data_IF_277105866868
#
_entry.id   IF_277105866868
#
_cell.length_a   1.000
_cell.length_b   1.000
_cell.length_c   1.000
_cell.angle_alpha   90.00
_cell.angle_beta   90.00
_cell.angle_gamma   90.00
#
_symmetry.space_group_name_H-M   'P 1'
#
loop_
_entity.id
_entity.type
_entity.pdbx_description
1 polymer ?
#
# COMPACT_ATOMS: atom_id res chain seq x y z
N UNK A 1 24.17 -6.96 -2.65
CA UNK A 1 22.85 -8.13 -3.94
C UNK A 1 22.10 -7.66 -3.01
N UNK A 2 20.68 -7.05 -3.27
CA UNK A 2 19.37 -7.34 -2.86
C UNK A 2 18.88 -8.66 -3.05
N UNK A 3 18.51 -9.21 -2.13
CA UNK A 3 18.14 -10.53 -2.37
C UNK A 3 16.45 -10.68 -2.85
N UNK A 4 16.46 -10.83 -4.46
CA UNK A 4 14.82 -10.32 -4.87
C UNK A 4 14.03 -11.43 -4.12
N UNK A 5 13.07 -10.64 -3.29
CA UNK A 5 12.35 -11.55 -2.57
C UNK A 5 11.34 -12.12 -3.39
N UNK A 6 10.73 -13.64 -3.55
CA UNK A 6 9.62 -13.87 -4.42
C UNK A 6 8.66 -13.62 -3.47
N UNK A 7 8.29 -12.61 -4.06
CA UNK A 7 6.57 -11.58 -3.82
C UNK A 7 5.68 -12.35 -5.45
N UNK A 8 4.58 -12.59 -4.78
CA UNK A 8 3.22 -12.67 -5.32
C UNK A 8 2.65 -11.60 -5.06
N UNK A 9 1.76 -11.34 -5.99
CA UNK A 9 0.47 -10.39 -6.06
C UNK A 9 -1.07 -10.85 -5.61
N UNK A 10 -1.57 -10.21 -4.64
CA UNK A 10 -2.89 -11.57 -4.55
C UNK A 10 -3.81 -10.24 -4.61
N UNK A 11 -4.97 -10.76 -5.03
CA UNK A 11 -6.38 -9.24 -5.26
C UNK A 11 -7.33 -9.99 -4.54
N UNK A 12 -7.20 -9.37 -2.76
CA UNK A 12 -8.17 -9.99 -1.99
C UNK A 12 -9.14 -8.37 -1.49
N UNK A 13 -10.13 -8.66 -0.69
CA UNK A 13 -10.90 -7.25 -0.02
C UNK A 13 -10.06 -7.28 1.28
N UNK A 14 -9.68 -5.83 1.72
CA UNK A 14 -9.24 -5.50 3.12
C UNK A 14 -10.10 -4.39 3.72
N UNK A 15 -9.68 -4.39 5.19
CA UNK A 15 -11.00 -3.38 5.42
C UNK A 15 -9.80 -2.35 5.71
N UNK A 16 -9.68 -0.89 5.85
CA UNK A 16 -8.45 0.20 6.52
C UNK A 16 -10.00 1.31 6.90
N UNK A 17 -9.50 2.02 7.32
CA UNK A 17 -9.42 3.30 8.05
C UNK A 17 -10.01 4.43 7.08
N UNK A 18 -10.74 5.22 7.31
CA UNK A 18 -10.83 6.30 6.14
C UNK A 18 -9.92 7.51 6.29
N UNK A 19 -9.38 7.53 7.43
CA UNK A 19 -7.90 8.44 7.84
C UNK A 19 -6.92 7.61 6.76
N UNK A 20 -6.79 6.46 7.26
CA UNK A 20 -5.94 5.71 6.09
C UNK A 20 -5.61 5.97 4.36
N UNK A 21 -7.21 6.01 3.89
CA UNK A 21 -7.34 5.94 2.70
C UNK A 21 -6.81 7.66 2.27
N UNK A 22 -7.74 8.36 3.15
CA UNK A 22 -7.44 9.69 2.66
C UNK A 22 -5.98 10.08 2.88
N UNK A 23 -5.26 9.81 3.62
CA UNK A 23 -3.16 9.95 3.97
C UNK A 23 -2.72 9.97 2.95
N UNK A 24 -3.14 8.48 2.55
CA UNK A 24 -2.35 8.17 0.84
C UNK A 24 -2.96 8.82 -0.26
N UNK A 25 -4.00 9.50 -0.10
CA UNK A 25 -4.35 9.98 -1.52
C UNK A 25 -3.54 11.62 -1.52
N UNK A 26 -4.09 11.72 -0.22
CA UNK A 26 -3.41 13.25 0.15
C UNK A 26 -1.80 13.56 0.09
N UNK A 27 -0.83 12.27 0.09
CA UNK A 27 0.35 12.22 0.05
C UNK A 27 0.59 11.92 -1.49
N UNK A 28 0.12 11.01 -1.92
CA UNK A 28 0.19 10.76 -3.16
C UNK A 28 -0.28 12.04 -4.43
N UNK A 29 -1.15 12.92 -4.12
CA UNK A 29 -1.57 14.54 -4.53
C UNK A 29 -0.11 15.37 -4.71
N UNK A 30 0.24 15.09 -3.38
CA UNK A 30 1.79 15.92 -2.85
C UNK A 30 2.77 15.58 -4.06
N UNK A 31 2.95 14.63 -4.44
CA UNK A 31 4.43 13.54 -4.36
C UNK A 31 3.92 13.63 -6.10
N UNK A 32 2.84 13.53 -6.77
CA UNK A 32 2.46 13.72 -8.26
C UNK A 32 2.53 15.00 -8.97
N UNK A 33 2.59 16.25 -7.84
CA UNK A 33 2.47 17.46 -8.60
C UNK A 33 0.78 17.53 -9.47
N UNK A 34 0.72 18.89 -9.61
CA UNK A 34 -0.30 18.96 -10.43
C UNK A 34 0.28 19.13 -11.92
N UNK A 35 -0.70 18.74 -13.06
CA UNK A 35 -0.64 18.16 -14.42
C UNK A 35 -0.73 19.99 -14.98
N UNK A 36 -0.36 20.13 -16.45
CA UNK A 36 -0.54 21.35 -17.06
C UNK A 36 -1.93 22.32 -17.17
N UNK A 37 -3.04 21.30 -16.74
CA UNK A 37 -4.48 21.66 -16.88
C UNK A 37 -4.91 21.79 -15.02
N UNK A 38 -3.94 21.99 -14.12
CA UNK A 38 -4.19 22.21 -12.53
C UNK A 38 -4.81 20.82 -11.86
N UNK A 39 -5.00 20.20 -12.58
CA UNK A 39 -5.83 18.46 -12.24
C UNK A 39 -4.75 17.50 -11.74
N UNK A 40 -5.05 16.53 -11.07
CA UNK A 40 -4.14 15.57 -9.78
C UNK A 40 -4.59 14.42 -10.92
N UNK A 41 -3.46 13.58 -11.49
CA UNK A 41 -3.98 12.11 -12.01
C UNK A 41 -3.16 11.39 -10.78
N UNK A 42 -3.74 10.62 -10.01
CA UNK A 42 -3.25 10.03 -8.97
C UNK A 42 -4.09 7.86 -9.51
N UNK A 43 -3.40 7.58 -9.29
CA UNK A 43 -3.52 6.10 -9.16
C UNK A 43 -3.97 5.55 -7.75
N UNK A 44 -4.97 6.48 -7.44
CA UNK A 44 -5.35 5.87 -6.30
C UNK A 44 -5.25 3.70 -5.72
N UNK A 45 -5.65 3.07 -6.73
CA UNK A 45 -5.58 2.10 -6.27
C UNK A 45 -4.24 1.58 -6.22
N UNK A 46 -3.34 1.45 -7.39
CA UNK A 46 -1.93 1.16 -7.34
C UNK A 46 -1.25 1.71 -5.95
N UNK A 47 -1.70 3.18 -5.66
CA UNK A 47 -0.89 3.96 -4.21
C UNK A 47 -1.49 3.12 -3.00
N UNK A 48 -2.86 2.51 -3.32
CA UNK A 48 -3.20 1.76 -1.95
C UNK A 48 -2.75 0.31 -1.46
N UNK A 49 -2.43 -0.04 -2.76
CA UNK A 49 -1.71 -1.54 -2.79
C UNK A 49 -0.11 -1.54 -2.62
N UNK A 50 0.40 -0.72 -3.40
CA UNK A 50 1.71 -0.45 -2.51
C UNK A 50 1.95 -0.21 -1.43
N UNK A 51 0.80 0.94 -0.42
CA UNK A 51 0.76 0.79 0.86
C UNK A 51 0.66 0.26 1.61
N UNK A 52 0.29 -0.86 1.45
CA UNK A 52 -0.45 -1.96 2.48
C UNK A 52 1.11 -3.47 1.76
N UNK A 53 1.08 -3.37 0.62
CA UNK A 53 2.47 -4.43 0.05
C UNK A 53 3.74 -3.95 1.08
N UNK A 54 4.15 -2.83 0.88
CA UNK A 54 5.47 -2.05 1.93
C UNK A 54 5.26 -2.32 3.32
N UNK A 55 3.53 -1.78 4.04
CA UNK A 55 3.38 -2.24 5.67
C UNK A 55 3.43 -3.87 5.75
N UNK A 56 3.10 -4.71 4.69
CA UNK A 56 3.43 -6.03 5.49
C UNK A 56 5.04 -6.33 5.38
N UNK A 57 5.53 -6.15 4.37
CA UNK A 57 6.92 -6.33 4.28
C UNK A 57 7.99 -5.66 5.37
N UNK A 58 7.65 -4.33 5.95
CA UNK A 58 8.46 -4.02 7.05
C UNK A 58 7.59 -4.55 8.31
N UNK A 59 6.58 -4.95 8.44
CA UNK A 59 5.89 -5.12 9.94
C UNK A 59 5.91 -6.69 10.11
N UNK A 60 7.16 -7.51 8.96
CA UNK A 60 6.97 -9.18 9.33
C UNK A 60 5.57 -9.89 9.48
N UNK A 61 5.17 -9.26 8.59
CA UNK A 61 3.40 -9.93 7.99
C UNK A 61 3.54 -12.10 7.78
N UNK A 62 5.29 -12.17 7.43
CA UNK A 62 5.26 -13.99 7.58
C UNK A 62 5.09 -14.64 9.40
N UNK A 63 5.81 -13.62 10.00
CA UNK A 63 6.20 -14.27 11.07
C UNK A 63 4.48 -14.11 11.88
N UNK A 64 3.95 -12.81 11.50
CA UNK A 64 2.20 -12.64 12.12
C UNK A 64 1.82 -13.90 11.88
N UNK A 65 1.40 -14.25 10.35
CA UNK A 65 0.78 -15.70 9.93
C UNK A 65 0.99 -16.68 10.34
N UNK A 66 2.37 -17.05 10.67
CA UNK A 66 3.16 -18.11 11.29
C UNK A 66 2.69 -18.56 12.32
N UNK A 67 1.99 -17.93 13.42
CA UNK A 67 1.41 -17.55 14.45
C UNK A 67 0.18 -18.26 14.95
N UNK A 68 0.21 -19.23 15.51
CA UNK A 68 -1.51 -19.99 14.97
C UNK A 68 -2.44 -19.38 16.50
N UNK A 69 -2.08 -18.32 16.87
CA UNK A 69 -2.77 -17.89 18.19
C UNK A 69 -3.60 -16.55 17.09
N UNK A 70 -3.59 -16.32 16.55
CA UNK A 70 -3.93 -15.41 15.42
C UNK A 70 -5.45 -15.76 14.53
N UNK A 71 -5.80 -17.01 14.60
CA UNK A 71 -6.53 -17.34 14.22
C UNK A 71 -7.75 -17.90 15.26
#
# INVERSE_FOLDING_TARGET
MTEEKDLIEVHVNVEITTTSLQSIVENAKKFSGRNEKGHYQVDTAGKVSEMISRFLLENDFEAYVRNMNNY
#
